data_IF_484351285274
#
_entry.id   IF_484351285274
#
_cell.length_a   1.000
_cell.length_b   1.000
_cell.length_c   1.000
_cell.angle_alpha   90.00
_cell.angle_beta   90.00
_cell.angle_gamma   90.00
#
_symmetry.space_group_name_H-M   'P 1'
#
loop_
_entity.id
_entity.type
_entity.pdbx_description
1 polymer ?
2 polymer ?
3 polymer ?
4 polymer ?
5 non-polymer ?
6 non-polymer ?
7 non-polymer ?
8 non-polymer ?
9 non-polymer ?
10 non-polymer ?
11 water ?
#
loop_
_entity_poly.entity_id
_entity_poly.type
_entity_poly.pdbx_seq_one_letter_code
_entity_poly.pdbx_strand_id
2 'polydeoxyribonucleotide' '(DC)(DG)(DG)(DC)(DA)(DA)(DT)(DA)(DC)(DG)' ?
3 'polydeoxyribonucleotide' '(DC)(DG)(DT)(DA)' ?
4 'polydeoxyribonucleotide' '(DG)(DC)(DC)(DG)' ?
#
# COMPACT_ATOMS: atom_id res chain seq x y z
N UNK A 10 7.33 -18.49 16.19
CA UNK A 10 6.99 -17.42 15.23
C UNK A 10 7.57 -17.74 13.85
N UNK A 11 6.70 -17.95 12.85
CA UNK A 11 7.26 -18.34 11.55
C UNK A 11 7.99 -17.19 10.87
N UNK A 12 8.85 -17.53 9.92
CA UNK A 12 9.80 -16.58 9.34
C UNK A 12 9.17 -15.57 8.39
N UNK A 13 8.10 -15.99 7.70
CA UNK A 13 7.45 -15.16 6.69
C UNK A 13 6.19 -14.52 7.23
N UNK A 14 5.91 -13.27 6.83
CA UNK A 14 4.75 -12.58 7.39
C UNK A 14 3.45 -13.23 6.94
N UNK A 15 3.50 -13.89 5.79
CA UNK A 15 2.28 -14.51 5.27
C UNK A 15 1.92 -15.81 6.00
N UNK A 16 2.79 -16.24 6.93
CA UNK A 16 2.56 -17.44 7.71
C UNK A 16 1.94 -17.16 9.08
N UNK A 17 1.67 -15.89 9.35
CA UNK A 17 1.17 -15.55 10.67
C UNK A 17 0.14 -14.43 10.57
N UNK A 18 -0.86 -14.44 11.46
CA UNK A 18 -1.83 -13.34 11.41
C UNK A 18 -1.18 -12.08 11.95
N UNK A 19 -1.46 -10.97 11.29
CA UNK A 19 -0.96 -9.67 11.77
C UNK A 19 -2.13 -8.70 11.80
N UNK A 20 -2.61 -8.37 13.00
CA UNK A 20 -3.81 -7.55 13.08
C UNK A 20 -3.45 -6.07 12.92
N UNK A 21 -4.47 -5.25 12.70
CA UNK A 21 -4.23 -3.83 12.50
C UNK A 21 -3.68 -3.17 13.76
N UNK A 22 -4.27 -3.52 14.90
CA UNK A 22 -3.80 -2.96 16.17
C UNK A 22 -3.21 -4.08 17.02
N UNK A 23 -2.24 -3.74 17.84
CA UNK A 23 -1.47 -4.83 18.46
C UNK A 23 -0.86 -4.37 19.78
N UNK A 24 0.20 -5.03 20.22
CA UNK A 24 0.67 -4.88 21.61
C UNK A 24 2.08 -4.32 21.72
N UNK A 25 2.61 -3.87 20.58
CA UNK A 25 3.98 -3.35 20.55
C UNK A 25 4.09 -2.15 19.65
N UNK A 26 3.10 -1.27 19.73
CA UNK A 26 2.96 -0.16 18.80
C UNK A 26 4.20 0.75 18.79
N UNK A 27 4.64 1.15 19.98
CA UNK A 27 5.82 1.99 20.11
C UNK A 27 7.08 1.39 19.50
N UNK A 28 7.32 0.10 19.76
CA UNK A 28 8.52 -0.54 19.25
C UNK A 28 8.48 -0.65 17.74
N UNK A 29 7.32 -1.02 17.20
CA UNK A 29 7.19 -1.19 15.75
C UNK A 29 7.35 0.16 15.04
N UNK A 30 6.78 1.20 15.64
CA UNK A 30 6.89 2.55 15.06
C UNK A 30 8.34 2.95 14.89
N UNK A 31 9.13 2.72 15.95
CA UNK A 31 10.54 3.12 15.92
C UNK A 31 11.29 2.36 14.82
N UNK A 32 11.06 1.05 14.71
CA UNK A 32 11.73 0.29 13.67
C UNK A 32 11.27 0.75 12.30
N UNK A 33 10.03 1.18 12.18
CA UNK A 33 9.54 1.63 10.88
C UNK A 33 10.15 2.99 10.47
N UNK A 34 10.52 3.81 11.45
CA UNK A 34 11.27 5.03 11.14
C UNK A 34 12.61 4.65 10.52
N UNK A 35 13.29 3.68 11.12
CA UNK A 35 14.59 3.27 10.58
C UNK A 35 14.43 2.65 9.19
N UNK A 36 13.35 1.90 8.98
CA UNK A 36 13.08 1.34 7.65
C UNK A 36 12.92 2.43 6.61
N UNK A 37 12.10 3.42 6.96
CA UNK A 37 11.80 4.54 6.09
C UNK A 37 13.07 5.32 5.75
N UNK A 38 13.92 5.54 6.76
CA UNK A 38 15.18 6.26 6.55
C UNK A 38 16.15 5.47 5.68
N UNK A 39 16.17 4.14 5.87
CA UNK A 39 16.98 3.26 5.02
C UNK A 39 16.56 3.41 3.56
N UNK A 40 15.25 3.44 3.33
CA UNK A 40 14.72 3.64 1.99
C UNK A 40 15.19 4.95 1.38
N UNK A 41 15.17 6.03 2.18
CA UNK A 41 15.61 7.33 1.68
C UNK A 41 17.08 7.32 1.23
N UNK A 42 17.86 6.45 1.86
CA UNK A 42 19.28 6.36 1.51
C UNK A 42 19.57 5.30 0.44
N UNK A 43 18.51 4.69 -0.10
CA UNK A 43 18.67 3.70 -1.15
C UNK A 43 19.11 2.32 -0.64
N UNK A 44 18.90 2.08 0.64
CA UNK A 44 19.29 0.83 1.28
C UNK A 44 18.08 -0.05 1.36
N UNK A 45 17.72 -0.68 0.25
CA UNK A 45 16.47 -1.44 0.20
C UNK A 45 16.54 -2.73 1.02
N UNK A 46 17.73 -3.29 1.19
CA UNK A 46 17.88 -4.47 2.02
C UNK A 46 17.62 -4.14 3.47
N UNK A 47 18.24 -3.07 3.94
CA UNK A 47 18.05 -2.64 5.32
C UNK A 47 16.59 -2.27 5.59
N UNK A 48 15.96 -1.59 4.63
CA UNK A 48 14.54 -1.25 4.76
C UNK A 48 13.71 -2.50 4.96
N UNK A 49 13.99 -3.52 4.16
CA UNK A 49 13.20 -4.75 4.23
C UNK A 49 13.37 -5.42 5.60
N UNK A 50 14.60 -5.47 6.10
CA UNK A 50 14.81 -6.10 7.39
C UNK A 50 14.10 -5.34 8.51
N UNK A 51 14.19 -4.00 8.50
CA UNK A 51 13.52 -3.24 9.56
C UNK A 51 12.01 -3.36 9.46
N UNK A 52 11.47 -3.42 8.24
CA UNK A 52 10.04 -3.67 8.05
C UNK A 52 9.61 -5.03 8.59
N UNK A 53 10.40 -6.06 8.30
CA UNK A 53 10.13 -7.42 8.79
C UNK A 53 10.17 -7.50 10.30
N UNK A 54 11.20 -6.92 10.90
CA UNK A 54 11.31 -6.93 12.36
C UNK A 54 10.13 -6.19 13.00
N UNK A 55 9.75 -5.05 12.44
CA UNK A 55 8.59 -4.36 12.95
C UNK A 55 7.35 -5.25 12.84
N UNK A 56 7.20 -5.94 11.71
CA UNK A 56 6.03 -6.79 11.51
C UNK A 56 5.98 -7.95 12.49
N UNK A 57 7.15 -8.49 12.84
CA UNK A 57 7.23 -9.57 13.82
C UNK A 57 6.64 -9.10 15.17
N UNK A 58 6.95 -7.87 15.57
CA UNK A 58 6.39 -7.34 16.80
C UNK A 58 4.87 -7.15 16.71
N UNK A 59 4.38 -6.72 15.55
CA UNK A 59 2.94 -6.57 15.35
C UNK A 59 2.22 -7.90 15.52
N UNK A 60 2.91 -8.99 15.19
CA UNK A 60 2.29 -10.30 15.24
C UNK A 60 2.38 -10.94 16.62
N UNK A 61 3.09 -10.32 17.56
CA UNK A 61 3.24 -10.94 18.88
C UNK A 61 1.93 -10.85 19.68
N UNK A 62 1.68 -11.83 20.57
CA UNK A 62 0.41 -11.87 21.29
C UNK A 62 0.38 -10.96 22.53
N UNK A 63 1.51 -10.34 22.89
CA UNK A 63 1.55 -9.49 24.07
C UNK A 63 2.77 -8.57 23.98
N UNK A 64 2.88 -7.59 24.88
CA UNK A 64 4.00 -6.64 24.79
C UNK A 64 5.35 -7.25 25.10
N UNK A 65 6.36 -6.82 24.36
CA UNK A 65 7.73 -7.14 24.72
C UNK A 65 8.14 -6.21 25.85
N UNK A 66 8.53 -6.78 26.99
CA UNK A 66 9.01 -5.93 28.07
C UNK A 66 10.45 -6.20 28.45
N UNK A 67 11.06 -7.25 27.94
CA UNK A 67 12.46 -7.51 28.26
C UNK A 67 13.20 -8.08 27.05
N UNK A 68 14.49 -7.76 26.98
CA UNK A 68 15.30 -8.11 25.81
C UNK A 68 15.31 -9.62 25.54
N UNK A 69 15.22 -10.44 26.59
CA UNK A 69 15.21 -11.90 26.41
C UNK A 69 14.06 -12.39 25.52
N UNK A 70 12.97 -11.64 25.46
CA UNK A 70 11.82 -12.10 24.70
C UNK A 70 12.08 -12.01 23.19
N UNK A 71 13.17 -11.34 22.79
CA UNK A 71 13.51 -11.26 21.36
C UNK A 71 14.25 -12.49 20.88
N UNK A 72 14.77 -13.27 21.84
CA UNK A 72 15.54 -14.46 21.53
C UNK A 72 14.69 -15.40 20.69
N UNK A 73 15.24 -15.83 19.57
CA UNK A 73 14.53 -16.74 18.71
C UNK A 73 13.55 -16.09 17.74
N UNK A 74 13.27 -14.80 17.92
CA UNK A 74 12.39 -14.13 16.96
C UNK A 74 13.13 -13.92 15.64
N UNK A 75 12.49 -14.27 14.54
CA UNK A 75 13.14 -14.03 13.24
C UNK A 75 13.32 -12.53 12.97
N UNK A 76 14.38 -12.17 12.26
CA UNK A 76 14.65 -10.81 11.79
C UNK A 76 15.11 -9.86 12.90
N UNK A 77 15.36 -10.41 14.09
CA UNK A 77 15.97 -9.60 15.14
C UNK A 77 17.42 -9.97 15.35
N UNK A 78 18.31 -9.15 14.80
CA UNK A 78 19.74 -9.32 14.99
C UNK A 78 20.27 -8.23 15.89
N UNK A 79 21.55 -7.91 15.75
CA UNK A 79 22.19 -6.98 16.67
C UNK A 79 21.54 -5.62 16.63
N UNK A 80 21.26 -5.15 15.43
CA UNK A 80 20.82 -3.76 15.27
C UNK A 80 19.41 -3.56 15.78
N UNK A 81 18.48 -4.40 15.31
CA UNK A 81 17.09 -4.29 15.73
C UNK A 81 16.92 -4.54 17.22
N UNK A 82 17.69 -5.47 17.77
CA UNK A 82 17.59 -5.77 19.19
C UNK A 82 18.08 -4.60 20.04
N UNK A 83 19.14 -3.93 19.59
CA UNK A 83 19.64 -2.77 20.30
C UNK A 83 18.60 -1.66 20.36
N UNK A 84 17.90 -1.45 19.25
CA UNK A 84 16.88 -0.43 19.18
C UNK A 84 15.81 -0.72 20.24
N UNK A 85 15.33 -1.97 20.27
CA UNK A 85 14.32 -2.34 21.25
C UNK A 85 14.87 -2.25 22.68
N UNK A 86 16.13 -2.66 22.88
CA UNK A 86 16.73 -2.58 24.21
C UNK A 86 16.73 -1.15 24.74
N UNK A 87 17.08 -0.20 23.88
CA UNK A 87 17.15 1.19 24.29
C UNK A 87 15.76 1.74 24.59
N UNK A 88 14.79 1.41 23.74
CA UNK A 88 13.42 1.82 24.01
C UNK A 88 12.92 1.25 25.34
N UNK A 89 13.22 -0.01 25.62
CA UNK A 89 12.79 -0.61 26.88
C UNK A 89 13.46 0.04 28.10
N UNK A 90 14.73 0.37 27.97
CA UNK A 90 15.50 0.87 29.11
C UNK A 90 15.33 2.38 29.32
N UNK A 91 15.18 3.14 28.24
CA UNK A 91 15.19 4.61 28.33
C UNK A 91 13.97 5.29 27.74
N UNK A 92 13.12 4.54 27.05
CA UNK A 92 11.91 5.10 26.49
C UNK A 92 12.14 5.78 25.15
N UNK A 93 13.40 5.89 24.75
CA UNK A 93 13.76 6.43 23.45
C UNK A 93 14.99 5.74 22.93
N UNK A 94 15.13 5.74 21.61
CA UNK A 94 16.32 5.21 20.98
C UNK A 94 17.04 6.37 20.32
N UNK A 95 18.27 6.64 20.76
CA UNK A 95 18.95 7.82 20.27
C UNK A 95 19.09 7.85 18.75
N UNK A 96 19.31 6.68 18.12
CA UNK A 96 19.43 6.66 16.66
C UNK A 96 18.13 7.11 15.99
N UNK A 97 17.01 6.61 16.50
CA UNK A 97 15.71 6.95 15.95
C UNK A 97 15.46 8.45 16.10
N UNK A 98 15.83 8.99 17.25
CA UNK A 98 15.58 10.40 17.50
C UNK A 98 16.44 11.28 16.61
N UNK A 99 17.69 10.89 16.39
CA UNK A 99 18.57 11.62 15.49
C UNK A 99 18.04 11.60 14.06
N UNK A 100 17.48 10.46 13.65
CA UNK A 100 16.86 10.40 12.32
C UNK A 100 15.67 11.36 12.24
N UNK A 101 14.76 11.29 13.22
CA UNK A 101 13.57 12.14 13.23
C UNK A 101 13.86 13.63 13.12
N UNK A 102 14.95 14.07 13.76
CA UNK A 102 15.29 15.49 13.79
C UNK A 102 16.06 15.94 12.60
N UNK A 103 16.54 15.00 11.78
CA UNK A 103 17.50 15.38 10.76
C UNK A 103 16.83 16.06 9.58
N UNK A 104 17.51 17.07 9.04
CA UNK A 104 17.02 17.79 7.87
C UNK A 104 16.81 16.84 6.69
N UNK A 105 17.73 15.90 6.54
CA UNK A 105 17.66 14.94 5.42
C UNK A 105 16.38 14.08 5.52
N UNK A 106 16.13 13.50 6.68
CA UNK A 106 14.93 12.68 6.87
C UNK A 106 13.67 13.49 6.66
N UNK A 107 13.58 14.67 7.27
CA UNK A 107 12.33 15.42 7.20
C UNK A 107 12.06 15.89 5.78
N UNK A 108 13.10 16.26 5.05
CA UNK A 108 12.92 16.73 3.69
C UNK A 108 12.57 15.58 2.74
N UNK A 109 13.23 14.43 2.91
CA UNK A 109 12.91 13.29 2.07
C UNK A 109 11.49 12.81 2.34
N UNK A 110 11.08 12.86 3.61
CA UNK A 110 9.73 12.44 3.95
C UNK A 110 8.72 13.39 3.29
N UNK A 111 8.98 14.68 3.38
CA UNK A 111 8.14 15.68 2.74
C UNK A 111 8.01 15.45 1.22
N UNK A 112 9.15 15.30 0.56
CA UNK A 112 9.16 15.21 -0.89
C UNK A 112 8.55 13.88 -1.38
N UNK A 113 8.89 12.77 -0.72
CA UNK A 113 8.46 11.45 -1.20
C UNK A 113 7.01 11.24 -0.94
N UNK A 114 6.40 12.07 -0.12
CA UNK A 114 4.99 11.88 0.14
C UNK A 114 4.14 12.64 -0.87
N UNK A 115 4.80 13.39 -1.75
CA UNK A 115 4.12 14.00 -2.89
C UNK A 115 3.80 12.94 -3.96
N UNK A 116 2.56 12.92 -4.43
CA UNK A 116 2.15 12.06 -5.53
C UNK A 116 2.97 12.40 -6.78
N UNK A 117 3.66 11.40 -7.32
CA UNK A 117 4.47 11.57 -8.51
C UNK A 117 5.95 11.71 -8.20
N UNK A 118 6.29 11.63 -6.92
CA UNK A 118 7.67 11.75 -6.48
C UNK A 118 8.12 10.48 -5.76
N UNK A 119 9.22 9.89 -6.20
CA UNK A 119 9.78 8.75 -5.50
C UNK A 119 11.09 9.13 -4.82
N UNK A 120 11.73 8.14 -4.21
CA UNK A 120 13.00 8.38 -3.53
C UNK A 120 14.06 9.01 -4.45
N UNK A 121 14.18 8.52 -5.69
CA UNK A 121 15.25 9.06 -6.53
C UNK A 121 15.03 10.53 -6.86
N UNK A 122 13.80 10.91 -7.13
CA UNK A 122 13.51 12.31 -7.44
C UNK A 122 13.69 13.18 -6.19
N UNK A 123 13.18 12.73 -5.05
CA UNK A 123 13.35 13.49 -3.80
C UNK A 123 14.81 13.70 -3.48
N UNK A 124 15.62 12.65 -3.67
CA UNK A 124 17.07 12.73 -3.41
C UNK A 124 17.77 13.73 -4.33
N UNK A 125 17.43 13.70 -5.61
CA UNK A 125 18.02 14.65 -6.56
C UNK A 125 17.67 16.08 -6.15
N UNK A 126 16.39 16.31 -5.85
CA UNK A 126 15.95 17.64 -5.40
C UNK A 126 16.69 18.09 -4.15
N UNK A 127 16.80 17.19 -3.19
CA UNK A 127 17.55 17.49 -1.97
C UNK A 127 19.00 17.90 -2.28
N UNK A 128 19.66 17.10 -3.12
CA UNK A 128 21.05 17.37 -3.50
C UNK A 128 21.18 18.68 -4.27
N UNK A 129 20.11 19.07 -4.95
CA UNK A 129 20.07 20.33 -5.68
C UNK A 129 19.85 21.49 -4.73
N UNK A 130 19.55 21.19 -3.48
CA UNK A 130 19.43 22.21 -2.45
C UNK A 130 18.00 22.58 -2.09
N UNK A 131 17.04 21.91 -2.72
CA UNK A 131 15.63 22.24 -2.50
C UNK A 131 15.19 21.65 -1.18
N UNK A 132 14.29 22.33 -0.48
CA UNK A 132 13.94 21.91 0.88
C UNK A 132 12.44 21.97 1.18
N UNK A 133 11.71 22.81 0.47
CA UNK A 133 10.31 23.02 0.82
C UNK A 133 9.39 22.84 -0.38
N UNK A 134 8.09 22.73 -0.14
CA UNK A 134 7.13 22.64 -1.24
C UNK A 134 7.17 23.90 -2.09
N UNK A 135 7.35 25.04 -1.44
CA UNK A 135 7.40 26.29 -2.19
C UNK A 135 8.63 26.35 -3.07
N UNK A 136 9.71 25.72 -2.67
CA UNK A 136 10.89 25.63 -3.54
C UNK A 136 10.52 24.92 -4.84
N UNK A 137 9.74 23.85 -4.74
CA UNK A 137 9.31 23.10 -5.92
C UNK A 137 8.35 23.93 -6.76
N UNK A 138 7.47 24.66 -6.11
CA UNK A 138 6.46 25.44 -6.81
C UNK A 138 7.06 26.59 -7.61
N UNK A 139 8.27 26.99 -7.24
CA UNK A 139 8.96 28.07 -7.95
C UNK A 139 9.69 27.56 -9.20
N UNK A 140 9.72 26.25 -9.42
CA UNK A 140 10.32 25.69 -10.64
C UNK A 140 9.35 24.81 -11.41
N UNK A 141 8.20 25.36 -11.84
CA UNK A 141 7.08 24.55 -12.34
C UNK A 141 7.40 23.79 -13.63
N UNK A 142 8.24 24.36 -14.49
CA UNK A 142 8.49 23.79 -15.80
C UNK A 142 9.27 22.47 -15.72
N UNK A 143 9.85 22.21 -14.56
CA UNK A 143 10.60 20.98 -14.36
C UNK A 143 9.69 19.84 -13.89
N UNK A 144 8.51 20.17 -13.34
CA UNK A 144 7.61 19.16 -12.78
C UNK A 144 6.82 18.39 -13.83
N UNK A 145 6.61 17.11 -13.61
CA UNK A 145 5.69 16.33 -14.45
C UNK A 145 4.25 16.74 -14.14
N UNK A 146 3.31 16.43 -15.03
CA UNK A 146 1.90 16.72 -14.76
C UNK A 146 1.41 16.05 -13.49
N UNK A 147 1.88 14.84 -13.22
CA UNK A 147 1.52 14.14 -11.99
C UNK A 147 2.04 14.86 -10.76
N UNK A 148 3.29 15.29 -10.79
CA UNK A 148 3.87 16.05 -9.69
C UNK A 148 3.16 17.39 -9.51
N UNK A 149 2.83 18.05 -10.61
CA UNK A 149 2.08 19.30 -10.54
C UNK A 149 0.77 19.07 -9.81
N UNK A 150 0.11 17.95 -10.12
CA UNK A 150 -1.16 17.63 -9.46
C UNK A 150 -0.93 17.30 -7.99
N UNK A 151 0.12 16.54 -7.70
CA UNK A 151 0.41 16.18 -6.31
C UNK A 151 0.68 17.42 -5.47
N UNK A 152 1.33 18.41 -6.05
CA UNK A 152 1.65 19.63 -5.31
C UNK A 152 0.42 20.50 -5.19
N UNK A 153 -0.33 20.62 -6.29
CA UNK A 153 -1.56 21.40 -6.30
C UNK A 153 -2.48 20.98 -5.19
N UNK A 154 -2.56 19.66 -4.96
CA UNK A 154 -3.54 19.09 -4.05
C UNK A 154 -2.91 18.55 -2.77
N UNK A 155 -1.69 19.03 -2.49
CA UNK A 155 -0.89 18.40 -1.44
C UNK A 155 -1.56 18.45 -0.08
N UNK A 156 -2.10 19.62 0.27
CA UNK A 156 -2.70 19.76 1.60
C UNK A 156 -3.83 18.76 1.77
N UNK A 157 -4.73 18.68 0.78
CA UNK A 157 -5.80 17.69 0.86
C UNK A 157 -5.29 16.26 0.85
N UNK A 158 -4.30 15.97 0.02
CA UNK A 158 -3.82 14.58 -0.08
C UNK A 158 -3.07 14.18 1.19
N UNK A 159 -2.69 15.17 1.99
CA UNK A 159 -2.03 14.88 3.27
C UNK A 159 -3.02 14.71 4.41
N UNK A 160 -4.29 14.94 4.12
CA UNK A 160 -5.35 14.82 5.12
C UNK A 160 -5.82 13.38 5.12
N UNK A 161 -5.87 12.72 6.29
CA UNK A 161 -6.32 11.32 6.23
C UNK A 161 -7.69 11.11 5.60
N UNK A 162 -7.77 10.12 4.71
CA UNK A 162 -9.06 9.69 4.16
C UNK A 162 -9.80 8.89 5.23
N UNK A 163 -11.06 9.22 5.50
CA UNK A 163 -11.84 8.56 6.55
C UNK A 163 -12.83 7.58 5.97
N UNK A 164 -13.40 6.74 6.83
CA UNK A 164 -14.38 5.76 6.35
C UNK A 164 -15.60 6.42 5.71
N UNK A 165 -16.01 7.58 6.23
CA UNK A 165 -17.17 8.27 5.63
C UNK A 165 -16.85 8.70 4.19
N UNK A 166 -15.59 9.07 3.95
CA UNK A 166 -15.13 9.46 2.62
C UNK A 166 -15.19 8.24 1.72
N UNK A 167 -14.73 7.11 2.25
CA UNK A 167 -14.74 5.86 1.48
C UNK A 167 -16.15 5.53 1.06
N UNK A 168 -17.09 5.61 2.01
CA UNK A 168 -18.47 5.24 1.73
C UNK A 168 -19.05 6.11 0.63
N UNK A 169 -18.78 7.42 0.72
CA UNK A 169 -19.27 8.35 -0.29
C UNK A 169 -18.66 8.06 -1.65
N UNK A 170 -17.34 7.83 -1.68
CA UNK A 170 -16.64 7.61 -2.94
C UNK A 170 -17.06 6.27 -3.55
N UNK A 171 -17.32 5.28 -2.70
CA UNK A 171 -17.77 3.99 -3.22
C UNK A 171 -19.12 4.15 -3.93
N UNK A 172 -20.03 4.94 -3.36
CA UNK A 172 -21.30 5.14 -4.03
C UNK A 172 -21.12 5.82 -5.40
N UNK A 173 -20.22 6.80 -5.46
CA UNK A 173 -19.94 7.53 -6.69
C UNK A 173 -19.37 6.60 -7.79
N UNK A 174 -18.42 5.77 -7.39
CA UNK A 174 -17.77 4.86 -8.32
C UNK A 174 -18.75 3.77 -8.72
N UNK A 175 -19.48 3.20 -7.77
CA UNK A 175 -20.52 2.24 -8.14
C UNK A 175 -21.54 2.81 -9.14
N UNK A 176 -21.97 4.05 -8.93
CA UNK A 176 -22.91 4.65 -9.88
C UNK A 176 -22.31 4.78 -11.29
N UNK A 177 -21.08 5.26 -11.34
CA UNK A 177 -20.43 5.48 -12.63
C UNK A 177 -20.13 4.16 -13.32
N UNK A 178 -19.60 3.20 -12.57
CA UNK A 178 -19.34 1.88 -13.15
C UNK A 178 -20.63 1.24 -13.64
N UNK A 179 -21.71 1.32 -12.85
CA UNK A 179 -22.98 0.77 -13.27
C UNK A 179 -23.56 1.43 -14.50
N UNK A 180 -23.30 2.74 -14.66
CA UNK A 180 -23.68 3.44 -15.88
C UNK A 180 -22.86 3.01 -17.11
N UNK A 181 -21.59 2.68 -16.89
CA UNK A 181 -20.65 2.35 -17.96
C UNK A 181 -20.76 0.90 -18.47
N UNK A 182 -21.14 0.00 -17.57
CA UNK A 182 -21.23 -1.40 -17.96
C UNK A 182 -22.23 -2.15 -17.10
N UNK A 183 -23.41 -2.47 -17.64
CA UNK A 183 -24.41 -3.20 -16.86
C UNK A 183 -23.85 -4.49 -16.31
N UNK A 184 -23.99 -4.69 -14.99
CA UNK A 184 -23.59 -5.94 -14.36
C UNK A 184 -22.19 -5.89 -13.79
N UNK A 185 -21.45 -4.81 -14.05
CA UNK A 185 -20.09 -4.68 -13.51
C UNK A 185 -20.17 -4.55 -11.99
N UNK A 186 -19.16 -5.05 -11.28
CA UNK A 186 -19.13 -4.95 -9.82
C UNK A 186 -17.95 -4.11 -9.34
N UNK A 187 -18.09 -3.52 -8.17
CA UNK A 187 -17.02 -2.72 -7.58
C UNK A 187 -16.69 -3.29 -6.20
N UNK A 188 -15.42 -3.58 -5.96
CA UNK A 188 -15.01 -4.15 -4.68
C UNK A 188 -14.00 -3.21 -4.01
N UNK A 189 -14.27 -2.79 -2.78
CA UNK A 189 -13.27 -2.00 -2.03
C UNK A 189 -12.07 -2.88 -1.73
N UNK A 190 -10.89 -2.39 -2.05
CA UNK A 190 -9.69 -3.14 -1.75
C UNK A 190 -8.69 -2.24 -0.98
N UNK A 191 -7.41 -2.50 -1.09
CA UNK A 191 -6.40 -1.75 -0.34
C UNK A 191 -6.62 -1.74 1.18
N UNK A 192 -6.11 -0.70 1.83
CA UNK A 192 -6.03 -0.71 3.28
C UNK A 192 -7.39 -0.73 3.96
N UNK A 193 -8.40 -0.09 3.36
CA UNK A 193 -9.72 -0.11 4.00
C UNK A 193 -10.31 -1.52 4.03
N UNK A 194 -9.98 -2.36 3.04
CA UNK A 194 -10.46 -3.74 3.11
C UNK A 194 -9.80 -4.50 4.27
N UNK A 195 -8.61 -4.08 4.67
CA UNK A 195 -7.92 -4.69 5.80
C UNK A 195 -8.39 -4.14 7.13
N UNK A 196 -9.40 -3.25 7.10
CA UNK A 196 -9.99 -2.77 8.35
C UNK A 196 -9.48 -1.41 8.82
N UNK A 197 -8.60 -0.80 8.05
CA UNK A 197 -8.06 0.52 8.38
C UNK A 197 -9.16 1.56 8.57
N UNK A 198 -8.98 2.45 9.53
CA UNK A 198 -9.96 3.48 9.79
C UNK A 198 -9.66 4.74 8.99
N UNK A 199 -8.41 4.85 8.55
CA UNK A 199 -8.00 5.99 7.75
C UNK A 199 -7.00 5.51 6.71
N UNK A 200 -6.79 6.31 5.66
CA UNK A 200 -5.88 5.89 4.61
C UNK A 200 -5.39 7.06 3.80
N UNK A 201 -4.53 6.79 2.84
CA UNK A 201 -3.98 7.84 1.97
C UNK A 201 -4.82 7.99 0.71
N UNK A 202 -5.58 6.95 0.39
CA UNK A 202 -6.41 6.93 -0.82
C UNK A 202 -7.51 5.91 -0.68
N UNK A 203 -8.30 5.73 -1.73
CA UNK A 203 -9.27 4.61 -1.75
C UNK A 203 -9.02 3.80 -3.00
N UNK A 204 -8.92 2.48 -2.83
CA UNK A 204 -8.62 1.58 -3.95
C UNK A 204 -9.83 0.74 -4.31
N UNK A 205 -10.20 0.71 -5.59
CA UNK A 205 -11.34 -0.10 -5.99
C UNK A 205 -10.97 -1.07 -7.11
N UNK A 206 -11.41 -2.33 -6.98
CA UNK A 206 -11.26 -3.34 -8.02
C UNK A 206 -12.61 -3.62 -8.69
N UNK A 207 -12.61 -3.56 -10.03
CA UNK A 207 -13.82 -3.66 -10.82
C UNK A 207 -13.77 -4.92 -11.68
N UNK A 208 -14.88 -5.63 -11.80
CA UNK A 208 -14.90 -6.75 -12.74
C UNK A 208 -16.31 -6.93 -13.28
N UNK A 209 -16.51 -7.98 -14.07
CA UNK A 209 -17.80 -8.33 -14.62
C UNK A 209 -17.89 -9.85 -14.70
N UNK A 210 -19.04 -10.43 -14.37
CA UNK A 210 -19.19 -11.89 -14.29
C UNK A 210 -19.00 -12.61 -15.64
N UNK A 211 -19.19 -11.92 -16.76
CA UNK A 211 -18.99 -12.52 -18.07
C UNK A 211 -17.62 -12.13 -18.60
N UNK A 212 -16.72 -13.11 -18.62
CA UNK A 212 -15.32 -12.85 -19.01
C UNK A 212 -15.24 -12.14 -20.35
N UNK A 213 -14.48 -11.05 -20.37
CA UNK A 213 -14.27 -10.28 -21.59
C UNK A 213 -15.10 -9.00 -21.63
N UNK A 214 -16.24 -9.00 -20.94
CA UNK A 214 -17.10 -7.81 -20.98
C UNK A 214 -16.48 -6.62 -20.25
N UNK A 215 -15.51 -6.89 -19.37
CA UNK A 215 -14.86 -5.82 -18.64
C UNK A 215 -13.85 -5.03 -19.50
N UNK A 216 -13.55 -5.52 -20.69
CA UNK A 216 -12.58 -4.86 -21.57
C UNK A 216 -13.07 -3.45 -21.93
N UNK A 217 -12.16 -2.47 -21.95
CA UNK A 217 -12.50 -1.17 -22.51
C UNK A 217 -13.41 -0.37 -21.59
N UNK A 218 -13.36 -0.68 -20.30
CA UNK A 218 -14.28 -0.08 -19.33
C UNK A 218 -13.88 1.30 -18.80
N UNK A 219 -12.63 1.48 -18.40
CA UNK A 219 -12.31 2.74 -17.70
C UNK A 219 -12.49 4.02 -18.50
N UNK A 220 -12.25 4.02 -19.84
CA UNK A 220 -12.54 5.32 -20.44
C UNK A 220 -14.01 5.70 -20.29
N UNK A 221 -14.90 4.70 -20.27
CA UNK A 221 -16.33 5.00 -20.15
C UNK A 221 -16.64 5.47 -18.73
N UNK A 222 -16.02 4.84 -17.74
CA UNK A 222 -16.20 5.20 -16.36
C UNK A 222 -15.67 6.62 -16.15
N UNK A 223 -14.46 6.88 -16.64
CA UNK A 223 -13.84 8.18 -16.44
C UNK A 223 -14.63 9.29 -17.12
N UNK A 224 -15.16 9.04 -18.32
CA UNK A 224 -16.01 10.02 -19.01
C UNK A 224 -17.22 10.39 -18.16
N UNK A 225 -17.84 9.38 -17.58
CA UNK A 225 -19.06 9.60 -16.79
C UNK A 225 -18.75 10.34 -15.48
N UNK A 226 -17.57 10.10 -14.90
CA UNK A 226 -17.17 10.83 -13.70
C UNK A 226 -16.81 12.29 -14.00
N UNK A 227 -16.14 12.51 -15.13
CA UNK A 227 -15.79 13.85 -15.55
C UNK A 227 -17.04 14.67 -15.87
N UNK A 228 -18.06 14.01 -16.41
CA UNK A 228 -19.31 14.71 -16.70
C UNK A 228 -20.05 15.12 -15.44
N UNK A 229 -19.64 14.59 -14.30
CA UNK A 229 -20.21 15.05 -13.05
C UNK A 229 -19.27 16.04 -12.34
N UNK A 230 -18.18 16.40 -13.01
CA UNK A 230 -17.24 17.38 -12.50
C UNK A 230 -16.43 16.86 -11.32
N UNK A 231 -16.26 15.55 -11.25
CA UNK A 231 -15.67 14.91 -10.06
C UNK A 231 -14.18 14.62 -10.18
N UNK A 232 -13.63 14.79 -11.38
CA UNK A 232 -12.25 14.35 -11.61
C UNK A 232 -11.31 15.54 -11.74
N UNK A 233 -10.38 15.67 -10.80
CA UNK A 233 -9.38 16.75 -10.86
C UNK A 233 -8.14 16.34 -11.64
N UNK A 234 -7.84 15.04 -11.61
CA UNK A 234 -6.65 14.52 -12.26
C UNK A 234 -6.88 13.06 -12.57
N UNK A 235 -6.41 12.59 -13.73
CA UNK A 235 -6.21 11.14 -13.76
C UNK A 235 -5.22 10.69 -14.80
N UNK A 236 -4.70 9.49 -14.55
CA UNK A 236 -3.74 8.87 -15.42
C UNK A 236 -4.23 7.47 -15.68
N UNK A 237 -4.47 7.16 -16.94
CA UNK A 237 -5.05 5.88 -17.36
C UNK A 237 -3.96 4.99 -17.93
N UNK A 238 -4.04 3.68 -17.64
CA UNK A 238 -3.13 2.71 -18.22
C UNK A 238 -3.99 1.63 -18.84
N UNK A 239 -3.83 1.40 -20.13
CA UNK A 239 -4.58 0.35 -20.81
C UNK A 239 -4.17 -1.04 -20.31
N UNK A 240 -5.07 -2.01 -20.49
CA UNK A 240 -4.75 -3.40 -20.21
C UNK A 240 -3.82 -3.92 -21.30
N UNK A 241 -3.31 -5.13 -21.10
CA UNK A 241 -2.36 -5.70 -22.08
C UNK A 241 -2.98 -5.96 -23.46
N UNK A 253 -4.74 -15.52 -20.74
CA UNK A 253 -4.13 -14.85 -19.58
C UNK A 253 -3.76 -13.38 -19.86
N UNK A 254 -4.22 -12.49 -19.01
CA UNK A 254 -3.80 -11.09 -19.08
C UNK A 254 -2.65 -10.77 -18.11
N UNK A 255 -1.58 -10.14 -18.59
CA UNK A 255 -0.46 -9.77 -17.72
C UNK A 255 -0.39 -8.28 -17.35
N UNK A 256 -1.41 -7.53 -17.74
CA UNK A 256 -1.60 -6.15 -17.26
C UNK A 256 -3.09 -5.83 -17.24
N UNK A 257 -3.55 -5.26 -16.14
CA UNK A 257 -4.96 -4.87 -16.01
C UNK A 257 -5.12 -3.42 -16.39
N UNK A 258 -6.31 -3.03 -16.83
CA UNK A 258 -6.57 -1.59 -17.01
C UNK A 258 -6.62 -0.87 -15.65
N UNK A 259 -5.97 0.29 -15.55
CA UNK A 259 -5.89 1.03 -14.28
C UNK A 259 -6.06 2.53 -14.51
N UNK A 260 -6.58 3.21 -13.50
CA UNK A 260 -6.65 4.67 -13.51
C UNK A 260 -6.29 5.20 -12.13
N UNK A 261 -5.27 6.06 -12.06
CA UNK A 261 -4.87 6.69 -10.82
C UNK A 261 -5.44 8.11 -10.83
N UNK A 262 -6.35 8.39 -9.92
CA UNK A 262 -7.21 9.58 -10.05
C UNK A 262 -7.06 10.47 -8.82
N UNK A 263 -7.47 11.73 -8.98
CA UNK A 263 -7.76 12.59 -7.83
C UNK A 263 -9.19 13.05 -8.02
N UNK A 264 -10.06 12.66 -7.09
CA UNK A 264 -11.47 13.03 -7.13
C UNK A 264 -11.70 14.31 -6.35
N UNK A 265 -12.69 15.06 -6.80
CA UNK A 265 -13.27 16.14 -6.03
C UNK A 265 -14.39 15.58 -5.15
N UNK A 266 -14.17 15.49 -3.84
CA UNK A 266 -15.19 14.97 -2.94
C UNK A 266 -15.94 16.06 -2.22
N UNK A 267 -17.26 16.15 -2.46
CA UNK A 267 -18.06 17.17 -1.78
C UNK A 267 -18.00 17.03 -0.27
N UNK A 268 -17.88 18.17 0.41
CA UNK A 268 -17.96 18.25 1.86
C UNK A 268 -18.98 19.34 2.17
N UNK A 269 -19.45 19.44 3.41
CA UNK A 269 -20.42 20.50 3.72
C UNK A 269 -19.91 21.88 3.34
N UNK A 270 -20.51 22.49 2.31
CA UNK A 270 -20.17 23.85 1.92
C UNK A 270 -18.84 23.99 1.18
N UNK A 271 -18.19 22.88 0.88
CA UNK A 271 -16.89 22.89 0.24
C UNK A 271 -16.57 21.53 -0.40
N UNK A 272 -15.28 21.20 -0.49
CA UNK A 272 -14.87 19.93 -1.07
C UNK A 272 -13.42 19.66 -0.71
N UNK A 273 -13.00 18.43 -0.85
CA UNK A 273 -11.59 18.12 -0.71
C UNK A 273 -11.18 17.12 -1.78
N UNK A 274 -9.92 17.23 -2.21
CA UNK A 274 -9.35 16.29 -3.15
C UNK A 274 -9.01 14.97 -2.46
N UNK A 275 -9.35 13.86 -3.11
CA UNK A 275 -9.02 12.51 -2.58
C UNK A 275 -8.42 11.64 -3.68
N UNK A 276 -7.31 10.99 -3.38
CA UNK A 276 -6.74 10.02 -4.32
C UNK A 276 -7.64 8.76 -4.39
N UNK A 277 -7.96 8.35 -5.62
CA UNK A 277 -8.76 7.13 -5.82
C UNK A 277 -8.05 6.33 -6.90
N UNK A 278 -7.82 5.04 -6.66
CA UNK A 278 -7.25 4.16 -7.67
C UNK A 278 -8.31 3.19 -8.15
N UNK A 279 -8.42 3.01 -9.47
CA UNK A 279 -9.36 2.06 -10.06
C UNK A 279 -8.59 1.02 -10.83
N UNK A 280 -8.94 -0.26 -10.66
CA UNK A 280 -8.30 -1.28 -11.47
C UNK A 280 -9.37 -2.25 -11.94
N UNK A 281 -9.26 -2.70 -13.19
CA UNK A 281 -10.26 -3.61 -13.74
C UNK A 281 -9.61 -4.92 -14.07
N UNK A 282 -10.17 -6.03 -13.59
CA UNK A 282 -9.61 -7.34 -13.94
C UNK A 282 -10.70 -8.23 -14.51
N UNK A 283 -10.33 -9.13 -15.46
CA UNK A 283 -11.25 -10.19 -15.90
C UNK A 283 -11.61 -11.11 -14.73
N UNK A 284 -12.82 -11.65 -14.70
CA UNK A 284 -13.26 -12.35 -13.49
C UNK A 284 -12.34 -13.58 -13.21
N UNK A 285 -11.80 -14.17 -14.26
CA UNK A 285 -10.88 -15.30 -14.08
C UNK A 285 -9.64 -14.95 -13.26
N UNK A 286 -9.23 -13.69 -13.26
CA UNK A 286 -8.02 -13.26 -12.57
C UNK A 286 -8.34 -12.38 -11.39
N UNK A 287 -9.64 -12.16 -11.17
CA UNK A 287 -10.06 -11.32 -10.05
C UNK A 287 -9.46 -11.72 -8.70
N UNK A 288 -9.40 -13.03 -8.36
CA UNK A 288 -8.84 -13.32 -7.03
C UNK A 288 -7.38 -12.90 -6.85
N UNK A 289 -6.59 -12.97 -7.93
CA UNK A 289 -5.18 -12.59 -7.85
C UNK A 289 -5.07 -11.08 -7.71
N UNK A 290 -5.94 -10.37 -8.42
CA UNK A 290 -5.92 -8.92 -8.35
C UNK A 290 -6.35 -8.48 -6.96
N UNK A 291 -7.41 -9.10 -6.45
CA UNK A 291 -7.89 -8.76 -5.10
C UNK A 291 -6.81 -9.04 -4.06
N UNK A 292 -6.16 -10.19 -4.18
CA UNK A 292 -5.09 -10.51 -3.20
C UNK A 292 -3.98 -9.46 -3.23
N UNK A 293 -3.51 -9.15 -4.44
CA UNK A 293 -2.42 -8.19 -4.52
C UNK A 293 -2.82 -6.79 -4.06
N UNK A 294 -3.99 -6.33 -4.50
CA UNK A 294 -4.40 -4.95 -4.18
C UNK A 294 -4.88 -4.78 -2.75
N UNK A 295 -5.09 -5.87 -2.04
CA UNK A 295 -5.55 -5.77 -0.64
C UNK A 295 -4.35 -5.62 0.30
N UNK A 296 -3.18 -6.09 -0.12
CA UNK A 296 -1.97 -5.84 0.63
C UNK A 296 -1.93 -6.62 1.94
N UNK A 297 -1.22 -6.11 2.95
CA UNK A 297 -0.38 -4.91 2.88
C UNK A 297 0.76 -5.06 1.89
N UNK A 298 1.47 -3.97 1.63
CA UNK A 298 2.65 -4.07 0.77
C UNK A 298 3.63 -5.11 1.30
N UNK A 299 3.97 -5.02 2.58
CA UNK A 299 4.89 -6.03 3.11
C UNK A 299 4.28 -7.45 3.04
N UNK A 300 2.98 -7.59 3.29
CA UNK A 300 2.35 -8.90 3.20
C UNK A 300 2.52 -9.49 1.80
N UNK A 301 2.33 -8.68 0.77
CA UNK A 301 2.45 -9.22 -0.60
C UNK A 301 3.89 -9.56 -0.95
N UNK A 302 4.87 -8.74 -0.54
CA UNK A 302 6.27 -9.05 -0.80
C UNK A 302 6.61 -10.37 -0.13
N UNK A 303 6.16 -10.53 1.11
CA UNK A 303 6.42 -11.76 1.85
C UNK A 303 5.75 -12.99 1.23
N UNK A 304 4.50 -12.82 0.82
CA UNK A 304 3.75 -13.89 0.19
C UNK A 304 4.42 -14.33 -1.13
N UNK A 305 4.87 -13.35 -1.92
CA UNK A 305 5.52 -13.67 -3.18
C UNK A 305 6.90 -14.31 -2.96
N UNK A 306 7.59 -13.87 -1.91
CA UNK A 306 8.88 -14.47 -1.57
C UNK A 306 8.68 -15.92 -1.14
N UNK A 307 7.66 -16.13 -0.31
CA UNK A 307 7.34 -17.47 0.16
C UNK A 307 7.00 -18.41 -1.00
N UNK A 308 6.10 -17.94 -1.87
CA UNK A 308 5.69 -18.69 -3.04
C UNK A 308 6.91 -19.16 -3.84
N UNK A 309 7.80 -18.22 -4.16
CA UNK A 309 8.93 -18.53 -5.01
C UNK A 309 9.96 -19.38 -4.30
N UNK A 310 10.34 -18.96 -3.12
CA UNK A 310 11.48 -19.59 -2.47
C UNK A 310 11.10 -20.88 -1.76
N UNK A 311 9.91 -20.94 -1.19
CA UNK A 311 9.50 -22.15 -0.48
C UNK A 311 8.71 -23.13 -1.37
N UNK A 312 7.89 -22.63 -2.29
CA UNK A 312 7.00 -23.52 -3.05
C UNK A 312 7.38 -23.66 -4.53
N UNK A 313 8.34 -22.85 -4.97
CA UNK A 313 8.81 -22.86 -6.34
C UNK A 313 7.77 -22.41 -7.34
N UNK A 314 6.84 -21.56 -6.88
CA UNK A 314 5.78 -21.02 -7.71
C UNK A 314 5.93 -19.51 -7.79
N UNK A 315 5.58 -18.93 -8.94
CA UNK A 315 5.76 -17.50 -9.13
C UNK A 315 4.42 -16.79 -9.07
N UNK A 316 4.30 -15.89 -8.10
CA UNK A 316 3.07 -15.16 -7.81
C UNK A 316 3.16 -13.68 -8.19
N UNK A 317 2.14 -13.18 -8.89
CA UNK A 317 2.01 -11.73 -9.03
C UNK A 317 0.55 -11.32 -9.01
N UNK A 318 0.26 -10.06 -9.35
CA UNK A 318 -1.12 -9.59 -9.27
C UNK A 318 -2.06 -10.25 -10.26
N UNK A 319 -1.49 -10.98 -11.22
CA UNK A 319 -2.26 -11.50 -12.33
C UNK A 319 -2.42 -13.00 -12.26
N UNK A 320 -1.61 -13.70 -11.46
CA UNK A 320 -1.69 -15.15 -11.46
C UNK A 320 -0.61 -15.83 -10.66
N UNK A 321 -0.60 -17.16 -10.74
CA UNK A 321 0.34 -17.97 -9.99
C UNK A 321 0.82 -19.03 -10.93
N UNK A 322 2.12 -19.04 -11.21
CA UNK A 322 2.67 -19.85 -12.30
C UNK A 322 3.56 -20.96 -11.77
N UNK A 323 3.31 -22.18 -12.25
CA UNK A 323 4.17 -23.32 -11.95
C UNK A 323 5.19 -23.43 -13.08
N UNK A 324 6.46 -23.05 -12.81
CA UNK A 324 7.47 -23.02 -13.88
C UNK A 324 7.91 -24.40 -14.34
N UNK A 325 7.67 -25.43 -13.53
CA UNK A 325 8.07 -26.77 -13.95
C UNK A 325 7.07 -27.32 -14.97
N UNK A 326 5.79 -27.17 -14.64
CA UNK A 326 4.70 -27.62 -15.49
C UNK A 326 4.37 -26.60 -16.58
N UNK A 327 4.83 -25.37 -16.37
CA UNK A 327 4.52 -24.24 -17.25
C UNK A 327 3.01 -24.05 -17.38
N UNK A 328 2.33 -24.02 -16.24
CA UNK A 328 0.89 -23.81 -16.18
C UNK A 328 0.52 -22.75 -15.16
N UNK A 329 -0.56 -22.01 -15.43
CA UNK A 329 -1.09 -21.10 -14.42
C UNK A 329 -2.16 -21.81 -13.60
N UNK A 330 -2.18 -21.54 -12.30
CA UNK A 330 -3.24 -22.04 -11.43
C UNK A 330 -4.51 -21.26 -11.68
N UNK A 331 -5.63 -21.95 -11.83
CA UNK A 331 -6.91 -21.27 -11.79
C UNK A 331 -7.27 -21.02 -10.32
N UNK A 332 -7.94 -19.91 -10.06
CA UNK A 332 -8.37 -19.60 -8.70
C UNK A 332 -9.73 -18.98 -8.80
N UNK A 333 -10.65 -19.39 -7.93
CA UNK A 333 -11.98 -18.82 -7.91
C UNK A 333 -12.15 -17.96 -6.67
N UNK A 334 -11.13 -17.91 -5.83
CA UNK A 334 -11.20 -17.18 -4.56
C UNK A 334 -9.80 -16.98 -4.00
N UNK A 335 -9.67 -16.04 -3.06
CA UNK A 335 -8.43 -15.94 -2.32
C UNK A 335 -8.17 -17.22 -1.55
N UNK A 336 -9.22 -17.86 -1.04
CA UNK A 336 -9.04 -19.11 -0.32
C UNK A 336 -8.34 -20.16 -1.21
N UNK A 337 -8.69 -20.21 -2.49
CA UNK A 337 -7.98 -21.09 -3.44
C UNK A 337 -6.49 -20.81 -3.46
N UNK A 338 -6.12 -19.53 -3.49
CA UNK A 338 -4.72 -19.16 -3.65
C UNK A 338 -3.92 -19.57 -2.42
N UNK A 339 -4.43 -19.28 -1.24
CA UNK A 339 -3.76 -19.74 -0.03
C UNK A 339 -3.62 -21.25 -0.04
N UNK A 340 -4.65 -21.97 -0.49
CA UNK A 340 -4.54 -23.41 -0.55
C UNK A 340 -3.45 -23.90 -1.53
N UNK A 341 -3.38 -23.28 -2.72
CA UNK A 341 -2.36 -23.63 -3.72
C UNK A 341 -0.95 -23.47 -3.13
N UNK A 342 -0.80 -22.50 -2.22
CA UNK A 342 0.49 -22.19 -1.62
C UNK A 342 0.75 -22.97 -0.33
N UNK A 343 -0.21 -23.78 0.09
CA UNK A 343 -0.06 -24.55 1.33
C UNK A 343 0.00 -23.67 2.57
N UNK A 344 -0.69 -22.54 2.54
CA UNK A 344 -0.73 -21.59 3.68
C UNK A 344 -2.09 -21.57 4.34
N UNK A 345 -2.17 -21.49 5.67
CA UNK A 345 -3.44 -21.28 6.32
C UNK A 345 -4.05 -19.96 5.85
N UNK A 346 -5.36 -19.97 5.60
CA UNK A 346 -6.01 -18.76 5.13
C UNK A 346 -5.95 -17.63 6.15
N UNK A 347 -5.64 -16.43 5.67
CA UNK A 347 -5.72 -15.22 6.49
C UNK A 347 -6.72 -14.24 5.87
N UNK A 348 -7.73 -13.83 6.64
CA UNK A 348 -8.64 -12.80 6.12
C UNK A 348 -7.88 -11.47 6.01
N UNK A 349 -8.42 -10.52 5.25
CA UNK A 349 -7.68 -9.29 4.96
C UNK A 349 -7.30 -8.50 6.21
N UNK A 350 -8.10 -8.60 7.28
CA UNK A 350 -7.79 -7.86 8.50
C UNK A 350 -6.62 -8.50 9.26
N UNK A 351 -6.17 -9.69 8.85
CA UNK A 351 -4.98 -10.27 9.45
C UNK A 351 -3.79 -10.22 8.50
N UNK A 352 -3.90 -9.40 7.45
CA UNK A 352 -2.81 -9.20 6.50
C UNK A 352 -2.12 -7.85 6.71
N UNK A 353 -2.20 -7.32 7.93
CA UNK A 353 -1.64 -6.00 8.21
C UNK A 353 -0.17 -6.07 8.60
N UNK A 354 0.61 -6.79 7.80
CA UNK A 354 2.03 -6.93 8.08
C UNK A 354 2.72 -5.59 7.94
X LIG E 1 -3.81 3.09 -4.05
X LIG F 1 -4.77 2.55 -0.65
X LIG G 1 5.78 -10.97 23.49
X LIG G 1 4.67 -11.89 23.41
X LIG G 1 6.56 -11.20 24.78
X LIG G 1 7.08 -12.54 24.74
X LIG H 1 5.38 -16.27 -14.67
X LIG H 1 4.87 -15.26 -13.83
X LIG H 1 4.82 -16.10 -16.08
X LIG H 1 4.78 -14.73 -16.39
X LIG H 1 5.74 -16.82 -17.05
X LIG H 1 5.23 -16.68 -18.35
X LIG I 1 -21.63 19.82 -11.49
X LIG I 1 -20.86 19.81 -12.68
X LIG I 1 -22.68 18.71 -11.53
X LIG I 1 -22.92 18.31 -12.86
X LIG I 1 -23.97 19.23 -10.90
X LIG I 1 -24.02 18.86 -9.54
X LIG J 1 -0.76 -5.05 -6.42
X LIG J 1 0.34 -5.87 -6.01
X LIG J 1 -0.22 -3.69 -6.87
X LIG J 1 0.92 -3.92 -7.73
X LIG K 1 4.67 -1.28 -3.75
X LIG K 1 3.52 -1.70 -3.64
X LIG K 1 2.42 -0.81 -3.45
X LIG K 1 1.18 -1.35 -3.30
X LIG K 1 3.29 -3.03 -3.67
X LIG K 1 2.03 -3.53 -3.52
X LIG K 1 1.82 -4.73 -3.53
X LIG K 1 0.99 -2.72 -3.34
X LIG K 1 -0.35 -3.32 -3.18
X LIG K 1 -0.61 -3.59 -1.67
X LIG K 1 -1.33 -2.29 -1.21
X LIG K 1 -2.12 -2.58 -0.07
X LIG K 1 -1.34 -2.36 -3.56
X LIG K 1 -2.23 -2.07 -2.44
X LIG K 1 -2.79 -0.63 -2.50
X LIG K 1 -1.71 0.29 -2.63
X LIG K 1 -1.85 1.61 -1.73
X LIG K 1 -3.17 2.23 -2.01
X LIG K 1 -0.60 2.50 -2.13
X LIG K 1 -1.64 1.17 -0.11
X LIG K 1 -2.86 0.82 0.98
X LIG K 1 -2.53 -0.49 1.59
X LIG K 1 -4.29 0.88 0.39
X LIG K 1 -2.72 1.90 2.15
X LIG K 1 -2.90 3.49 1.94
X LIG K 1 -3.79 3.97 3.14
X LIG K 1 -1.52 4.07 2.01
X LIG K 1 -3.59 3.68 0.54
X LIG L 1 20.73 -2.18 1.89
X LIG M 1 -11.91 -13.88 -3.56
X LIG N 1 -6.04 2.80 10.63
X LIG O 1 -2.71 -4.21 -11.31
X LIG P 1 5.28 9.87 -3.74
X LIG Q 1 26.02 -7.93 1.08
#
# INVERSE_FOLDING_TARGET
GSAAASPAWMPAYACQRPTPLTHHNTGLSEALEILAEAAGFEGSEGRLLTFCRAASVLKALPSPVTTLSQLQGLPHFGEHSSRVVQELLEHGVCEEVERVRRSERYQTMKLFTQIFGVGVKTADRWYREGLRTLDDLREQPQKLTQQQKAGLQHHQDLSTPVLRSDVDALQQVVEEAVGQALPGATVTLTGGFRRGKLQGHDVDFLITHPKEGQEAGLLPRVMCRLQDQGLILYHQHQHSCCESPTRLAQQSHMDAFERSFCIFRLPQPGSWKAVRVDLVVAPVSQFPFALLGWTGSKLFQRELRRFSRKEKGLWLNSHGLFDPEQKTFFQAASEEDIFRHLGLEYLPPEQRNA
MG MG
MG MG
EDO C1 O1 C2 O2
GOL C1 O1 C2 O2 C3 O3
GOL C1 O1 C2 O2 C3 O3
EDO C1 O1 C2 O2
DUP O4 C4 C5 C6 N3 C2 O2 N1 C1' C2' C3' O3' O4' C4' C5' O5' PA O1A O2A N3A PB O1B O2B O3B PG O2G O1G O3G
CL CL
CL CL
CL CL
CL CL
NA NA
MG MG
#
